data_IF_198877270353
#
_entry.id   IF_198877270353
#
_cell.length_a   1.000
_cell.length_b   1.000
_cell.length_c   1.000
_cell.angle_alpha   90.00
_cell.angle_beta   90.00
_cell.angle_gamma   90.00
#
_symmetry.space_group_name_H-M   'P 1'
#
loop_
_entity.id
_entity.type
_entity.pdbx_description
1 polymer ?
#
# COMPACT_ATOMS: atom_id res chain seq x y z
N UNK A 1 9.31 -44.64 -32.39
CA UNK A 1 8.45 -44.97 -32.70
C UNK A 1 7.64 -43.26 -33.17
N UNK A 2 7.39 -43.25 -34.41
CA UNK A 2 7.10 -41.46 -35.35
C UNK A 2 5.45 -41.97 -35.56
N UNK A 3 4.63 -40.96 -34.84
CA UNK A 3 3.30 -40.03 -35.59
C UNK A 3 2.93 -38.68 -35.67
N UNK A 4 3.24 -38.26 -36.96
CA UNK A 4 2.60 -37.36 -37.24
C UNK A 4 1.14 -37.31 -37.08
N UNK A 5 0.33 -35.98 -37.23
CA UNK A 5 -0.95 -36.11 -37.74
C UNK A 5 -1.36 -34.40 -37.95
N UNK A 6 -0.99 -32.96 -38.36
CA UNK A 6 -1.48 -32.86 -39.66
C UNK A 6 -2.70 -31.52 -38.75
N UNK A 7 -2.51 -30.75 -39.37
CA UNK A 7 -3.19 -29.49 -39.82
C UNK A 7 -4.50 -29.02 -40.12
N UNK A 8 -5.63 -28.59 -40.01
CA UNK A 8 -6.56 -28.06 -40.36
C UNK A 8 -6.77 -26.57 -40.07
N UNK A 9 -6.77 -25.55 -41.13
CA UNK A 9 -7.19 -24.37 -41.32
C UNK A 9 -8.61 -24.36 -41.75
N UNK A 10 -9.32 -23.91 -41.33
CA UNK A 10 -10.75 -22.84 -42.06
C UNK A 10 -10.88 -21.76 -42.01
N UNK A 11 -10.64 -21.26 -42.91
CA UNK A 11 -11.15 -19.74 -43.52
C UNK A 11 -12.55 -19.68 -43.72
N UNK A 12 -13.31 -18.73 -43.36
CA UNK A 12 -14.78 -18.25 -43.86
C UNK A 12 -14.57 -16.86 -43.61
N UNK A 13 -14.36 -16.51 -45.31
CA UNK A 13 -14.79 -14.63 -45.46
C UNK A 13 -16.46 -14.79 -45.38
N UNK A 14 -16.88 -13.92 -45.18
CA UNK A 14 -18.23 -13.04 -46.41
C UNK A 14 -18.91 -12.20 -45.76
N UNK A 15 -19.15 -10.96 -46.08
CA UNK A 15 -19.15 -10.26 -47.08
C UNK A 15 -20.19 -9.09 -46.80
N UNK A 16 -19.99 -8.29 -47.77
CA UNK A 16 -20.26 -6.56 -47.77
C UNK A 16 -21.76 -6.86 -48.26
N UNK A 17 -22.46 -5.87 -47.71
CA UNK A 17 -23.90 -5.31 -48.48
C UNK A 17 -24.02 -4.20 -48.30
N UNK A 18 -23.58 -3.11 -49.02
CA UNK A 18 -23.91 -1.58 -49.08
C UNK A 18 -25.43 -1.50 -49.96
N UNK A 19 -26.40 -0.90 -49.28
CA UNK A 19 -27.58 -0.55 -49.82
C UNK A 19 -27.64 1.06 -50.11
N UNK A 20 -27.51 1.87 -50.93
CA UNK A 20 -27.85 3.26 -51.19
C UNK A 20 -29.27 3.44 -51.94
N UNK A 21 -29.52 5.02 -51.49
CA UNK A 21 -30.31 5.25 -52.33
C UNK A 21 -32.04 5.46 -51.94
N UNK A 22 -32.74 6.24 -52.13
CA UNK A 22 -32.25 8.14 -52.75
C UNK A 22 -34.12 8.49 -52.86
N UNK A 23 -33.75 9.56 -52.07
CA UNK A 23 -34.28 11.00 -52.93
C UNK A 23 -35.82 11.02 -52.98
N UNK A 24 -36.55 12.12 -52.43
CA UNK A 24 -36.53 12.98 -52.96
C UNK A 24 -37.74 14.01 -52.25
N UNK A 25 -37.72 15.20 -52.31
CA UNK A 25 -38.37 16.78 -52.03
C UNK A 25 -39.97 16.91 -51.89
N UNK A 26 -40.32 17.88 -51.35
CA UNK A 26 -40.99 19.04 -51.05
C UNK A 26 -41.62 19.39 -50.05
N UNK A 27 -41.32 20.62 -50.05
CA UNK A 27 -42.35 21.79 -49.81
C UNK A 27 -43.54 21.93 -48.42
N UNK A 28 -42.71 22.83 -47.47
CA UNK A 28 -43.85 24.30 -47.22
C UNK A 28 -45.00 23.57 -45.89
N UNK A 29 -44.40 24.34 -44.59
CA UNK A 29 -45.13 25.43 -43.77
C UNK A 29 -44.46 25.41 -42.87
N UNK A 30 -43.89 27.29 -42.58
CA UNK A 30 -43.72 27.79 -41.19
C UNK A 30 -44.85 27.42 -40.39
N UNK A 31 -44.68 27.77 -38.78
CA UNK A 31 -45.47 27.74 -37.69
C UNK A 31 -44.85 28.47 -36.91
N UNK A 32 -44.72 29.38 -36.20
CA UNK A 32 -43.62 29.71 -35.17
C UNK A 32 -44.38 29.23 -33.97
N UNK A 33 -44.28 28.78 -33.04
CA UNK A 33 -44.58 28.27 -31.76
C UNK A 33 -43.07 28.93 -30.77
N UNK A 34 -43.64 29.89 -30.30
CA UNK A 34 -42.61 30.58 -28.80
C UNK A 34 -42.24 29.82 -28.33
N UNK A 35 -41.28 29.04 -27.95
CA UNK A 35 -40.88 27.94 -27.05
C UNK A 35 -39.96 29.44 -25.28
N UNK A 36 -41.00 29.21 -24.61
CA UNK A 36 -40.35 29.69 -23.31
C UNK A 36 -39.12 29.17 -22.95
N UNK A 37 -37.79 29.94 -23.47
CA UNK A 37 -36.45 29.40 -22.65
C UNK A 37 -36.50 29.31 -21.55
N UNK A 38 -36.91 27.69 -20.72
CA UNK A 38 -36.42 27.35 -19.23
C UNK A 38 -35.02 27.19 -19.18
N UNK A 39 -34.04 27.99 -18.95
CA UNK A 39 -32.48 27.85 -18.15
C UNK A 39 -33.07 26.77 -17.68
N UNK A 40 -33.01 25.25 -18.31
CA UNK A 40 -32.51 23.89 -17.33
C UNK A 40 -31.04 24.27 -16.77
N UNK A 41 -30.46 25.10 -15.30
CA UNK A 41 -29.20 25.21 -15.37
C UNK A 41 -28.97 23.28 -14.62
N UNK A 42 -28.66 22.49 -15.06
CA UNK A 42 -27.96 21.40 -15.48
C UNK A 42 -26.61 21.61 -14.49
N UNK A 43 -26.22 21.76 -13.07
CA UNK A 43 -25.52 21.14 -12.86
C UNK A 43 -24.70 20.51 -13.03
N UNK A 44 -24.15 20.12 -14.35
CA UNK A 44 -23.12 19.28 -14.35
C UNK A 44 -21.93 19.23 -13.72
N UNK A 45 -21.68 18.74 -12.26
CA UNK A 45 -20.91 18.71 -11.42
C UNK A 45 -19.63 18.06 -12.67
N UNK A 46 -18.71 18.85 -12.44
CA UNK A 46 -17.33 18.49 -13.63
C UNK A 46 -16.63 17.61 -13.28
N UNK A 47 -17.38 16.54 -13.20
CA UNK A 47 -16.67 14.61 -12.34
C UNK A 47 -15.14 14.77 -13.35
N UNK A 48 -14.27 14.73 -12.78
CA UNK A 48 -13.15 14.92 -12.88
C UNK A 48 -12.77 13.38 -13.84
N UNK A 49 -12.20 13.41 -15.16
CA UNK A 49 -11.76 12.14 -15.39
C UNK A 49 -10.39 11.66 -15.39
N UNK A 50 -9.73 10.53 -15.05
CA UNK A 50 -8.84 9.95 -14.89
C UNK A 50 -7.90 10.11 -16.62
N UNK A 51 -6.94 10.39 -16.16
CA UNK A 51 -5.94 10.09 -17.95
C UNK A 51 -5.78 8.50 -18.17
N UNK A 52 -5.85 7.46 -17.35
CA UNK A 52 -5.80 6.30 -17.95
C UNK A 52 -7.00 5.09 -16.71
N UNK A 53 -7.62 4.70 -17.25
CA UNK A 53 -8.64 3.94 -16.63
C UNK A 53 -8.45 2.38 -16.17
N UNK A 54 -7.01 2.02 -16.25
CA UNK A 54 -6.94 0.61 -15.76
C UNK A 54 -5.13 0.70 -15.14
N UNK A 55 -5.07 0.63 -13.64
CA UNK A 55 -4.31 0.65 -13.08
C UNK A 55 -4.05 -0.89 -12.81
N UNK A 56 -2.59 -1.31 -12.79
CA UNK A 56 -2.36 -2.52 -12.70
C UNK A 56 -1.22 -2.25 -11.36
N UNK A 57 -1.72 -3.18 -10.23
CA UNK A 57 -0.93 -3.66 -8.90
C UNK A 57 -0.56 -4.59 -8.59
N UNK A 58 0.65 -4.32 -7.91
CA UNK A 58 1.54 -5.30 -7.41
C UNK A 58 0.83 -6.22 -6.75
N UNK A 59 0.71 -7.11 -6.51
CA UNK A 59 -0.26 -7.83 -5.10
C UNK A 59 0.87 -8.73 -4.55
N UNK A 60 1.03 -8.63 -2.90
CA UNK A 60 1.04 -10.25 -2.24
C UNK A 60 0.21 -10.52 -1.88
N UNK A 61 0.78 -11.97 -1.32
CA UNK A 61 -0.35 -12.92 -1.18
C UNK A 61 -1.01 -12.48 0.00
N UNK A 62 -0.78 -11.56 0.82
CA UNK A 62 -1.56 -10.94 2.18
C UNK A 62 -2.88 -10.46 1.87
N UNK A 63 -2.60 -10.04 0.24
CA UNK A 63 -3.94 -8.97 -0.13
C UNK A 63 -3.66 -7.86 0.18
N UNK A 64 -4.54 -6.24 0.12
CA UNK A 64 -4.94 -5.38 0.43
C UNK A 64 -6.17 -4.77 0.58
N UNK A 65 -6.09 -4.85 2.38
CA UNK A 65 -7.91 -4.89 2.18
C UNK A 65 -8.23 -3.21 1.70
N UNK A 66 -7.71 -2.29 1.66
CA UNK A 66 -7.98 -1.00 0.94
C UNK A 66 -8.48 -1.19 -0.17
N UNK A 67 -7.71 -1.80 -0.62
CA UNK A 67 -8.19 -2.47 -2.54
C UNK A 67 -9.06 -2.67 -2.60
N UNK A 68 -9.03 -4.15 -1.60
CA UNK A 68 -10.75 -5.26 -1.94
C UNK A 68 -11.56 -4.41 -1.35
N UNK A 69 -12.18 -3.61 -0.05
CA UNK A 69 -12.77 -2.25 0.37
C UNK A 69 -13.11 -1.74 -1.04
N UNK A 70 -12.11 -0.94 -1.73
CA UNK A 70 -12.69 0.36 -2.63
C UNK A 70 -13.56 -0.55 -3.80
N UNK A 71 -12.95 -1.86 -4.36
CA UNK A 71 -13.31 -2.84 -5.25
C UNK A 71 -14.78 -3.00 -4.87
N UNK A 72 -14.75 -3.61 -3.51
CA UNK A 72 -16.25 -4.05 -3.15
C UNK A 72 -17.44 -2.93 -3.17
N UNK A 73 -17.05 -1.80 -2.17
CA UNK A 73 -17.73 -0.28 -2.15
C UNK A 73 -18.29 -0.22 -3.74
N UNK A 74 -17.47 -0.09 -4.59
CA UNK A 74 -17.63 0.72 -6.01
C UNK A 74 -17.35 2.05 -6.10
N UNK A 75 -16.22 2.12 -4.93
CA UNK A 75 -15.07 3.30 -5.04
C UNK A 75 -14.25 3.62 -6.06
N UNK A 76 -13.57 2.82 -6.53
CA UNK A 76 -13.00 2.88 -8.28
C UNK A 76 -13.92 3.04 -8.88
N UNK A 77 -14.93 2.39 -9.28
CA UNK A 77 -16.02 2.57 -10.30
C UNK A 77 -16.86 3.74 -10.60
N UNK A 78 -16.77 4.44 -9.22
CA UNK A 78 -17.57 5.50 -8.92
C UNK A 78 -16.41 6.72 -9.63
N UNK A 79 -15.13 6.68 -10.29
CA UNK A 79 -14.20 7.50 -10.40
C UNK A 79 -13.73 6.97 -11.63
N UNK A 80 -14.05 5.78 -12.16
CA UNK A 80 -13.62 5.57 -13.29
C UNK A 80 -12.09 4.74 -13.64
N UNK A 81 -11.78 4.12 -12.52
CA UNK A 81 -10.36 3.43 -12.36
C UNK A 81 -11.11 2.02 -12.13
N UNK A 82 -10.22 0.85 -13.05
CA UNK A 82 -10.64 -0.44 -12.65
C UNK A 82 -9.04 -0.98 -12.34
N UNK A 83 -8.96 -1.26 -11.06
CA UNK A 83 -7.95 -2.03 -10.51
C UNK A 83 -7.49 -3.01 -10.93
N UNK A 84 -6.61 -3.77 -11.52
CA UNK A 84 -5.76 -5.28 -11.96
C UNK A 84 -5.11 -5.48 -10.65
N UNK A 85 -4.93 -6.50 -10.23
CA UNK A 85 -3.95 -6.73 -9.04
C UNK A 85 -3.25 -8.04 -9.27
N UNK A 86 -2.24 -7.83 -9.99
CA UNK A 86 -1.20 -9.05 -10.31
C UNK A 86 -0.13 -9.24 -9.16
N UNK A 87 -0.29 -10.67 -9.36
CA UNK A 87 0.27 -11.34 -8.15
C UNK A 87 1.98 -11.14 -8.35
N UNK A 88 2.39 -10.94 -6.88
CA UNK A 88 3.84 -10.60 -6.88
C UNK A 88 4.60 -11.62 -6.10
N UNK A 89 5.66 -12.17 -6.27
CA UNK A 89 6.12 -13.39 -5.63
C UNK A 89 7.07 -13.27 -4.23
N UNK A 90 7.71 -11.56 -4.34
CA UNK A 90 8.85 -10.82 -3.38
C UNK A 90 8.51 -9.55 -3.16
N UNK A 91 9.32 -8.72 -2.61
CA UNK A 91 9.34 -7.09 -2.64
C UNK A 91 10.16 -6.71 -3.40
N UNK A 92 11.49 -7.38 -3.71
CA UNK A 92 12.42 -7.28 -4.80
C UNK A 92 12.01 -7.62 -5.94
N UNK A 93 10.95 -8.63 -6.59
CA UNK A 93 9.98 -8.85 -7.85
C UNK A 93 9.51 -7.72 -7.79
N UNK A 94 8.62 -7.42 -6.85
CA UNK A 94 7.27 -6.16 -6.94
C UNK A 94 7.95 -4.95 -7.68
N UNK A 95 9.03 -4.39 -6.71
CA UNK A 95 10.03 -3.11 -7.49
C UNK A 95 10.07 -3.53 -8.26
N UNK A 96 11.00 -4.63 -9.02
CA UNK A 96 11.50 -4.54 -10.51
C UNK A 96 10.53 -4.51 -11.14
N UNK A 97 9.08 -5.10 -11.28
CA UNK A 97 8.06 -4.88 -12.06
C UNK A 97 7.46 -3.51 -11.99
N UNK A 98 7.55 -2.77 -11.39
CA UNK A 98 7.47 -1.41 -10.66
C UNK A 98 8.20 -0.34 -11.71
N UNK A 99 9.20 -0.93 -11.84
CA UNK A 99 10.79 -0.26 -12.54
C UNK A 99 10.37 -0.56 -13.91
N UNK A 100 10.20 -1.28 -14.27
CA UNK A 100 10.09 -2.30 -15.73
C UNK A 100 8.71 -1.72 -16.33
N UNK A 101 7.96 -1.01 -15.45
CA UNK A 101 6.53 -0.24 -16.02
C UNK A 101 5.29 -1.67 -16.23
N UNK A 102 5.87 -2.86 -15.57
CA UNK A 102 5.05 -3.82 -15.51
C UNK A 102 3.54 -4.00 -14.58
N UNK A 103 3.54 -3.40 -13.86
CA UNK A 103 2.88 -2.86 -12.68
C UNK A 103 2.81 -1.10 -12.88
N UNK A 104 1.61 -0.54 -12.06
CA UNK A 104 2.23 1.06 -11.88
C UNK A 104 1.93 1.25 -10.37
N UNK A 105 1.73 0.60 -9.71
CA UNK A 105 1.59 0.32 -8.16
C UNK A 105 1.86 -0.74 -7.17
N UNK A 106 2.57 -0.38 -6.47
CA UNK A 106 2.54 -1.48 -5.25
C UNK A 106 3.24 -0.82 -3.79
N UNK A 107 2.56 -1.57 -2.85
CA UNK A 107 2.61 -0.95 -1.19
C UNK A 107 2.89 -1.68 -0.57
N UNK A 108 3.31 -3.14 -0.48
CA UNK A 108 3.32 -4.29 0.45
C UNK A 108 4.87 -4.55 0.35
N UNK A 109 5.84 -3.50 -0.13
CA UNK A 109 7.28 -4.01 -0.29
C UNK A 109 8.16 -3.45 1.44
N UNK A 110 7.44 -3.15 2.12
CA UNK A 110 7.97 -1.77 3.43
C UNK A 110 8.27 -0.61 2.88
N UNK A 111 8.74 0.22 3.66
CA UNK A 111 9.20 1.66 3.19
C UNK A 111 10.93 1.04 3.18
N UNK A 112 11.39 0.65 3.36
CA UNK A 112 13.21 0.53 3.60
C UNK A 112 13.43 -0.14 2.05
N UNK A 113 13.04 -0.84 1.48
CA UNK A 113 13.13 -1.52 0.22
C UNK A 113 13.06 -0.76 -1.05
N UNK A 114 11.99 -0.08 -1.30
CA UNK A 114 11.79 0.98 -2.03
C UNK A 114 13.17 2.75 -1.67
N UNK A 115 13.40 2.38 -0.87
CA UNK A 115 14.61 3.70 -0.38
C UNK A 115 15.51 2.88 -0.97
N UNK A 116 15.88 1.34 -0.80
CA UNK A 116 17.31 1.09 -1.42
C UNK A 116 17.21 1.18 -2.68
N UNK A 117 16.09 0.82 -3.61
CA UNK A 117 15.52 1.19 -4.98
C UNK A 117 16.15 2.32 -5.19
N UNK A 118 15.84 3.56 -4.48
CA UNK A 118 15.86 4.96 -5.11
C UNK A 118 17.28 5.11 -4.80
N UNK A 119 17.86 4.91 -3.95
CA UNK A 119 19.59 4.99 -3.98
C UNK A 119 20.17 4.66 -4.70
N UNK A 120 19.71 3.72 -5.70
CA UNK A 120 20.55 3.16 -6.55
C UNK A 120 19.94 3.34 -7.80
N UNK A 121 19.17 4.78 -8.00
CA UNK A 121 18.89 5.24 -9.09
C UNK A 121 17.22 4.76 -9.54
N UNK A 122 16.77 4.13 -8.83
CA UNK A 122 15.04 4.18 -9.40
C UNK A 122 14.24 5.34 -9.06
N UNK A 123 13.59 5.96 -10.27
CA UNK A 123 12.66 6.99 -10.30
C UNK A 123 11.26 6.73 -9.91
N UNK A 124 11.67 6.26 -8.72
CA UNK A 124 9.79 5.73 -7.63
C UNK A 124 9.51 7.27 -7.19
N UNK A 125 8.01 7.52 -6.68
CA UNK A 125 7.33 8.37 -6.12
C UNK A 125 6.77 7.76 -4.95
N UNK A 126 6.71 7.87 -3.76
CA UNK A 126 6.00 7.73 -2.48
C UNK A 126 4.57 8.51 -2.92
N UNK A 127 3.73 7.88 -3.19
CA UNK A 127 2.41 9.03 -3.24
C UNK A 127 1.11 8.86 -2.16
N UNK A 128 1.57 7.63 -1.02
CA UNK A 128 0.41 7.30 -0.17
C UNK A 128 1.08 6.29 0.56
N UNK A 129 0.27 5.63 1.79
CA UNK A 129 1.15 4.22 2.59
C UNK A 129 -0.36 3.07 2.44
N UNK A 130 0.22 2.59 2.60
CA UNK A 130 -0.92 1.28 3.06
C UNK A 130 -0.69 0.28 4.69
N UNK A 131 0.51 0.52 5.27
CA UNK A 131 0.31 0.24 6.14
C UNK A 131 1.12 0.96 7.57
N UNK A 132 0.71 1.73 8.69
CA UNK A 132 1.44 2.77 9.38
C UNK A 132 2.22 1.67 10.61
N UNK A 133 1.49 0.76 11.37
CA UNK A 133 1.96 -0.10 12.17
C UNK A 133 1.44 -1.53 12.21
N UNK A 134 1.57 -2.83 13.03
CA UNK A 134 1.67 -4.05 12.54
C UNK A 134 3.06 -5.24 12.57
N UNK A 135 4.14 -4.52 13.47
CA UNK A 135 5.08 -5.20 13.09
C UNK A 135 5.32 -4.66 15.48
N UNK A 136 5.85 -6.13 15.45
CA UNK A 136 6.11 -6.56 17.15
C UNK A 136 7.59 -7.29 17.09
N UNK A 137 8.37 -6.67 18.36
CA UNK A 137 9.19 -8.21 19.14
C UNK A 137 8.48 -8.91 19.45
N UNK A 138 9.10 -10.50 19.64
CA UNK A 138 8.80 -11.53 20.34
C UNK A 138 9.68 -11.62 21.21
N UNK A 139 9.76 -12.72 21.87
CA UNK A 139 10.71 -13.29 22.79
C UNK A 139 10.11 -14.76 23.68
N UNK A 140 10.84 -14.86 24.10
CA UNK A 140 10.68 -16.33 25.39
C UNK A 140 9.62 -15.88 26.34
N UNK A 141 8.55 -16.18 27.08
CA UNK A 141 8.02 -16.15 28.17
C UNK A 141 8.96 -15.55 29.61
N UNK A 142 9.92 -16.10 29.28
CA UNK A 142 11.08 -16.54 30.36
C UNK A 142 12.08 -15.37 29.81
N UNK A 143 12.25 -15.22 28.70
CA UNK A 143 13.14 -14.19 28.20
C UNK A 143 12.99 -12.63 28.78
N UNK A 144 14.25 -11.83 29.39
CA UNK A 144 13.82 -10.60 30.12
C UNK A 144 13.94 -9.61 29.36
N UNK A 145 12.42 -8.50 29.07
CA UNK A 145 12.63 -7.62 28.02
C UNK A 145 12.21 -5.96 29.23
N UNK A 146 13.14 -5.39 29.03
CA UNK A 146 12.59 -3.97 29.72
C UNK A 146 12.40 -2.79 28.62
N UNK A 147 13.14 -2.71 27.87
CA UNK A 147 13.35 -1.27 26.58
C UNK A 147 14.29 -1.97 25.62
N UNK A 148 14.40 -1.09 24.73
CA UNK A 148 15.18 -1.84 23.67
C UNK A 148 16.68 -1.85 24.01
N UNK A 149 17.13 -1.61 25.23
CA UNK A 149 18.72 -1.72 25.48
C UNK A 149 18.88 -3.12 25.95
N UNK A 150 17.56 -3.58 26.10
CA UNK A 150 17.51 -5.34 26.60
C UNK A 150 18.23 -6.05 25.21
N UNK A 151 18.05 -5.30 24.07
CA UNK A 151 18.69 -6.30 22.54
C UNK A 151 20.07 -5.93 22.69
N UNK A 152 21.15 -4.97 23.45
CA UNK A 152 21.91 -5.18 23.62
C UNK A 152 22.64 -6.47 23.62
N UNK A 153 23.57 -7.35 22.93
CA UNK A 153 24.58 -8.78 23.16
C UNK A 153 23.75 -9.59 22.91
N UNK A 154 22.34 -9.94 22.58
CA UNK A 154 21.24 -10.53 22.07
C UNK A 154 21.16 -11.20 20.88
N UNK A 155 20.90 -12.23 20.88
CA UNK A 155 20.62 -13.00 19.08
C UNK A 155 19.16 -12.63 18.67
N UNK A 156 19.27 -11.85 17.97
CA UNK A 156 17.77 -11.20 16.90
C UNK A 156 17.60 -11.98 15.48
N UNK A 157 16.69 -12.97 15.35
CA UNK A 157 16.32 -13.19 14.32
C UNK A 157 15.31 -12.51 13.34
N UNK A 158 16.11 -11.84 12.26
CA UNK A 158 15.80 -11.10 11.03
C UNK A 158 16.56 -11.21 9.76
N UNK A 159 16.43 -10.41 8.74
CA UNK A 159 16.99 -11.15 7.57
C UNK A 159 17.84 -9.51 7.57
N UNK A 160 18.78 -9.53 8.42
CA UNK A 160 19.50 -8.18 8.56
C UNK A 160 18.92 -7.43 9.72
N UNK A 161 19.73 -6.06 9.95
CA UNK A 161 19.11 -5.55 11.02
C UNK A 161 17.97 -4.48 11.01
N UNK A 162 16.79 -4.80 11.56
CA UNK A 162 15.48 -4.26 11.08
C UNK A 162 15.33 -3.24 11.91
N UNK A 163 15.10 -1.90 10.19
CA UNK A 163 15.52 -0.65 10.35
C UNK A 163 14.82 0.08 11.57
N UNK A 164 13.70 0.09 11.64
CA UNK A 164 12.95 0.63 12.95
C UNK A 164 13.46 -0.15 14.46
N UNK A 165 14.00 -1.23 14.68
CA UNK A 165 14.30 -1.67 15.85
C UNK A 165 16.15 -1.11 15.58
N UNK A 166 16.35 -0.69 14.42
CA UNK A 166 18.05 -0.24 14.78
C UNK A 166 17.98 1.30 14.74
N UNK A 167 17.08 1.70 14.10
CA UNK A 167 16.83 3.63 14.74
C UNK A 167 16.64 3.54 16.49
N UNK A 168 15.54 2.66 16.87
CA UNK A 168 15.82 2.77 18.51
C UNK A 168 16.97 2.41 19.30
N UNK A 169 17.58 1.29 18.71
CA UNK A 169 19.45 0.93 19.16
C UNK A 169 20.23 2.81 18.81
N UNK A 170 20.25 3.24 18.26
CA UNK A 170 21.20 4.14 17.79
C UNK A 170 20.40 5.45 18.64
N UNK A 171 19.10 5.21 18.57
CA UNK A 171 18.95 6.88 19.67
C UNK A 171 19.23 6.20 21.15
N UNK A 172 19.16 4.88 21.57
CA UNK A 172 19.52 4.69 23.02
C UNK A 172 20.96 4.32 22.74
N UNK A 173 21.91 4.61 21.46
CA UNK A 173 23.02 4.60 21.63
C UNK A 173 24.17 3.50 21.49
N UNK A 174 23.42 2.45 21.15
CA UNK A 174 23.36 1.10 20.96
C UNK A 174 23.92 1.17 19.23
N UNK A 175 25.29 0.50 19.29
CA UNK A 175 25.72 0.17 17.64
C UNK A 175 24.48 -0.93 17.16
N UNK A 176 23.95 -0.93 16.39
CA UNK A 176 22.54 -2.20 15.84
C UNK A 176 23.73 -3.11 15.20
N UNK A 177 24.80 -2.61 14.43
CA UNK A 177 25.49 -3.48 13.64
C UNK A 177 26.26 -4.29 14.56
N UNK A 178 26.99 -3.85 15.53
CA UNK A 178 28.09 -4.47 16.74
C UNK A 178 27.73 -5.03 17.69
N UNK A 179 26.45 -4.09 18.13
CA UNK A 179 25.80 -4.63 19.70
C UNK A 179 25.05 -5.62 19.22
N UNK A 180 24.35 -6.31 18.35
CA UNK A 180 23.23 -7.12 18.51
C UNK A 180 23.87 -8.33 17.42
N UNK A 181 23.27 -9.22 17.71
CA UNK A 181 24.20 -10.52 16.86
C UNK A 181 22.75 -11.31 16.11
N UNK A 182 22.76 -10.47 14.85
CA UNK A 182 21.68 -10.64 13.89
C UNK A 182 21.46 -11.68 13.01
N UNK A 183 20.82 -12.78 13.14
CA UNK A 183 20.53 -14.16 12.71
C UNK A 183 19.63 -13.98 11.50
N UNK A 184 20.03 -14.87 9.91
CA UNK A 184 19.36 -14.29 9.00
C UNK A 184 18.22 -15.41 8.81
N UNK A 185 17.11 -14.77 8.88
CA UNK A 185 15.62 -15.58 8.44
C UNK A 185 14.52 -14.38 7.97
N UNK A 186 14.43 -15.44 6.89
CA UNK A 186 13.78 -14.51 5.98
C UNK A 186 12.48 -14.82 5.56
N UNK A 187 11.61 -15.35 6.38
CA UNK A 187 10.68 -16.23 6.56
C UNK A 187 9.95 -15.29 8.15
N UNK A 188 8.62 -14.83 8.18
CA UNK A 188 8.15 -14.91 9.75
C UNK A 188 8.00 -16.05 10.28
N UNK A 189 7.83 -16.95 10.01
CA UNK A 189 7.60 -18.90 10.26
C UNK A 189 8.92 -18.81 10.73
N UNK A 190 10.20 -18.46 10.18
CA UNK A 190 11.03 -19.35 10.36
C UNK A 190 11.82 -18.42 11.43
N UNK A 191 11.11 -17.19 11.76
CA UNK A 191 11.61 -16.38 12.59
C UNK A 191 11.23 -16.68 14.01
N UNK A 192 10.08 -17.37 13.72
CA UNK A 192 9.17 -17.60 15.44
C UNK A 192 9.56 -19.10 15.45
N UNK A 193 9.88 -19.81 14.50
CA UNK A 193 10.58 -21.05 14.79
C UNK A 193 12.03 -20.98 15.51
N UNK A 194 12.53 -20.04 15.34
CA UNK A 194 14.28 -19.48 15.82
C UNK A 194 13.66 -19.38 17.37
N UNK A 195 12.71 -18.68 17.56
CA UNK A 195 12.72 -17.91 19.59
C UNK A 195 12.31 -19.28 19.90
N UNK A 196 11.10 -19.88 19.24
CA UNK A 196 10.72 -20.86 19.76
C UNK A 196 11.56 -21.97 20.24
N UNK A 197 12.57 -22.72 19.54
CA UNK A 197 13.61 -23.47 19.44
C UNK A 197 14.78 -22.71 20.65
N UNK A 198 15.26 -21.24 20.64
CA UNK A 198 15.78 -20.53 21.55
C UNK A 198 17.41 -20.60 20.76
N UNK A 199 17.01 -20.55 19.24
CA UNK A 199 18.37 -19.94 18.68
C UNK A 199 18.07 -19.03 18.47
N UNK A 200 17.47 -18.06 18.82
CA UNK A 200 16.99 -16.59 19.10
C UNK A 200 16.76 -15.96 20.06
N UNK A 201 17.25 -14.92 20.96
CA UNK A 201 16.22 -14.57 22.22
C UNK A 201 15.38 -13.85 21.42
N UNK A 202 15.10 -12.84 20.63
CA UNK A 202 14.28 -12.00 20.03
C UNK A 202 13.99 -12.45 18.17
N UNK A 203 12.74 -11.79 18.26
CA UNK A 203 12.60 -11.53 16.52
C UNK A 203 11.63 -10.61 16.11
N UNK A 204 11.16 -10.11 15.11
CA UNK A 204 10.48 -8.79 14.69
C UNK A 204 9.17 -10.14 13.76
N UNK A 205 8.27 -10.44 14.32
CA UNK A 205 7.31 -10.47 13.67
C UNK A 205 6.24 -9.36 12.88
N UNK A 206 5.33 -9.98 11.73
CA UNK A 206 4.34 -9.17 11.39
C UNK A 206 3.28 -9.79 11.81
N UNK A 207 1.88 -8.33 11.37
CA UNK A 207 0.70 -8.64 11.82
C UNK A 207 -0.12 -10.10 11.65
N UNK A 208 0.28 -10.64 10.34
CA UNK A 208 -0.06 -12.02 10.31
C UNK A 208 0.25 -13.05 10.99
N UNK A 209 1.22 -13.32 11.51
CA UNK A 209 1.85 -13.95 12.75
C UNK A 209 0.97 -13.91 14.58
N UNK A 210 0.30 -12.81 14.10
CA UNK A 210 -0.53 -12.45 15.80
C UNK A 210 -1.35 -14.08 15.78
N UNK A 211 -1.97 -14.81 15.28
CA UNK A 211 -2.75 -15.86 15.41
C UNK A 211 -1.70 -17.07 15.73
N UNK A 212 -0.19 -17.43 14.99
CA UNK A 212 0.37 -18.23 16.06
C UNK A 212 1.43 -17.57 17.08
N UNK A 213 1.06 -16.73 17.40
CA UNK A 213 2.16 -16.08 18.40
C UNK A 213 0.98 -16.29 20.07
N UNK A 214 -0.09 -15.48 19.36
CA UNK A 214 -1.84 -15.95 20.47
C UNK A 214 -1.46 -17.21 20.75
N UNK A 215 -1.41 -18.40 20.00
CA UNK A 215 -1.61 -19.99 20.47
C UNK A 215 -0.63 -20.38 20.74
N UNK A 216 0.46 -19.70 20.95
CA UNK A 216 1.97 -20.61 21.52
C UNK A 216 2.03 -20.24 22.88
N UNK A 217 2.24 -21.02 23.49
CA UNK A 217 2.24 -21.27 25.44
C UNK A 217 3.42 -20.58 25.74
N UNK A 218 4.86 -20.69 24.81
CA UNK A 218 6.11 -20.36 25.19
C UNK A 218 6.59 -19.16 25.16
N UNK A 219 5.82 -18.38 23.91
CA UNK A 219 6.34 -16.95 23.34
C UNK A 219 5.27 -15.85 24.11
N UNK A 220 5.63 -14.65 23.75
CA UNK A 220 5.39 -13.62 23.79
C UNK A 220 5.41 -11.98 23.49
N UNK A 221 4.63 -11.14 22.83
CA UNK A 221 5.22 -10.05 22.83
C UNK A 221 5.67 -9.37 23.58
N UNK A 222 7.24 -8.70 23.35
CA UNK A 222 8.29 -8.08 24.04
C UNK A 222 7.78 -6.64 24.22
N UNK A 223 7.14 -5.93 22.27
CA UNK A 223 7.10 -5.11 22.44
C UNK A 223 6.42 -4.58 20.78
N UNK A 224 5.90 -3.56 20.52
CA UNK A 224 5.24 -3.18 19.68
C UNK A 224 6.08 -2.13 18.93
N UNK A 225 6.43 -2.21 17.61
CA UNK A 225 7.37 -1.08 17.17
C UNK A 225 7.21 0.15 16.80
N UNK A 226 5.67 0.50 17.01
CA UNK A 226 5.27 1.73 17.48
C UNK A 226 5.41 2.41 18.79
N UNK A 227 6.07 1.52 19.64
CA UNK A 227 6.37 1.96 21.23
C UNK A 227 7.81 2.42 21.16
N UNK A 228 8.67 1.83 19.64
CA UNK A 228 9.56 2.12 20.13
C UNK A 228 10.26 3.57 19.23
N UNK A 229 9.79 3.55 17.83
CA UNK A 229 9.54 4.42 16.86
C UNK A 229 7.57 4.85 16.78
N UNK A 230 7.33 5.79 17.18
CA UNK A 230 5.80 6.38 17.27
C UNK A 230 5.67 6.72 15.59
N UNK A 231 4.47 6.30 15.07
CA UNK A 231 4.19 6.46 14.13
C UNK A 231 5.11 6.40 12.43
N UNK A 232 5.74 5.07 13.12
CA UNK A 232 6.51 4.01 11.54
C UNK A 232 5.76 4.00 10.68
N UNK A 233 6.15 4.38 9.68
CA UNK A 233 5.51 4.17 8.18
C UNK A 233 6.07 2.72 7.96
N UNK A 234 5.06 1.39 7.97
CA UNK A 234 5.80 0.30 7.64
C UNK A 234 5.91 -0.03 6.25
N UNK A 235 4.86 0.19 5.37
CA UNK A 235 4.74 0.38 3.82
C UNK A 235 3.89 1.34 3.52
N UNK A 236 4.69 1.85 2.33
CA UNK A 236 4.26 3.08 1.60
C UNK A 236 4.04 2.37 0.18
N UNK A 237 3.12 3.37 -0.01
CA UNK A 237 2.39 3.28 -1.70
C UNK A 237 3.75 3.88 -2.78
N UNK A 238 4.14 3.47 -3.88
CA UNK A 238 5.49 3.56 -4.29
C UNK A 238 4.59 3.59 -5.90
N UNK A 239 4.89 4.63 -6.54
CA UNK A 239 4.37 4.23 -7.88
C UNK A 239 5.82 5.04 -8.82
N UNK A 240 5.78 4.41 -10.31
CA UNK A 240 6.87 5.02 -11.20
C UNK A 240 6.81 6.48 -11.01
N UNK A 241 7.68 7.21 -10.93
CA UNK A 241 7.72 8.95 -11.18
C UNK A 241 6.81 9.45 -12.04
N UNK A 242 7.19 9.58 -13.59
CA UNK A 242 7.30 9.48 -14.48
C UNK A 242 5.88 9.41 -14.78
N UNK A 243 4.78 8.22 -14.30
CA UNK A 243 3.53 7.18 -14.34
C UNK A 243 2.84 8.57 -13.70
N UNK A 244 2.90 8.84 -12.37
CA UNK A 244 2.50 9.73 -11.33
C UNK A 244 2.77 11.50 -12.35
N UNK A 245 3.56 11.84 -13.31
CA UNK A 245 3.64 13.47 -13.42
C UNK A 245 2.93 13.38 -15.21
N UNK A 246 2.42 11.97 -15.67
CA UNK A 246 1.65 11.80 -16.65
C UNK A 246 0.20 11.95 -16.09
N UNK A 247 0.25 11.18 -15.11
CA UNK A 247 -1.49 10.61 -14.88
C UNK A 247 -1.98 11.15 -13.38
N UNK A 248 -1.59 12.53 -13.03
CA UNK A 248 -2.20 12.95 -11.64
C UNK A 248 -3.41 13.08 -11.10
N UNK A 249 -4.11 13.39 -11.71
CA UNK A 249 -5.52 13.18 -11.92
C UNK A 249 -6.37 11.75 -11.65
N UNK A 250 -5.13 10.62 -12.12
CA UNK A 250 -5.82 9.39 -12.00
C UNK A 250 -5.04 8.56 -10.61
N UNK A 251 -4.17 9.52 -10.04
CA UNK A 251 -3.37 8.85 -8.79
C UNK A 251 -4.16 9.71 -7.98
N UNK A 252 -4.69 11.18 -7.99
CA UNK A 252 -5.28 11.74 -7.21
C UNK A 252 -6.82 10.86 -6.86
N UNK A 253 -7.49 10.49 -7.53
CA UNK A 253 -8.58 9.81 -7.97
C UNK A 253 -8.61 8.40 -6.91
N UNK A 254 -7.28 7.62 -7.46
CA UNK A 254 -7.04 6.49 -6.47
C UNK A 254 -6.65 6.69 -5.32
N UNK A 255 -6.51 7.83 -4.75
CA UNK A 255 -6.04 8.21 -3.06
C UNK A 255 -7.43 8.27 -2.45
N UNK A 256 -8.28 9.37 -3.00
CA UNK A 256 -9.57 9.40 -2.94
C UNK A 256 -10.05 7.96 -2.95
N UNK A 257 -10.49 7.00 -3.72
CA UNK A 257 -11.38 6.03 -3.40
C UNK A 257 -10.51 4.92 -2.53
N UNK A 258 -9.44 5.37 -1.77
CA UNK A 258 -8.63 4.42 -0.85
C UNK A 258 -8.98 5.45 0.62
N UNK A 259 -8.59 6.45 0.47
CA UNK A 259 -9.42 7.33 1.60
C UNK A 259 -10.71 7.17 2.56
N UNK A 260 -11.73 6.49 1.24
CA UNK A 260 -12.94 6.25 1.80
C UNK A 260 -13.23 4.88 1.63
N UNK A 261 -12.15 3.86 1.66
CA UNK A 261 -12.28 2.76 1.77
C UNK A 261 -11.38 2.84 3.06
N UNK A 262 -10.25 3.51 3.79
CA UNK A 262 -9.73 3.38 5.13
C UNK A 262 -10.82 3.86 6.14
N UNK A 263 -11.82 4.83 5.90
CA UNK A 263 -12.99 5.29 6.45
C UNK A 263 -13.96 3.99 6.53
N UNK A 264 -14.09 3.43 5.35
CA UNK A 264 -15.20 2.15 5.68
C UNK A 264 -14.60 0.79 6.43
N UNK A 265 -13.00 0.94 6.16
CA UNK A 265 -12.54 -0.37 7.01
C UNK A 265 -12.96 -0.14 8.47
N UNK A 266 -12.49 1.53 8.84
CA UNK A 266 -12.28 1.40 10.08
C UNK A 266 -13.73 1.45 10.77
N UNK A 267 -14.98 1.80 10.36
CA UNK A 267 -16.10 1.32 10.71
C UNK A 267 -16.84 0.25 10.76
N UNK A 268 -16.01 -0.69 9.84
CA UNK A 268 -16.63 -1.75 9.65
C UNK A 268 -15.39 -2.79 9.67
N UNK A 269 -14.69 -3.19 10.76
CA UNK A 269 -13.56 -4.25 11.06
C UNK A 269 -14.29 -5.72 11.08
N UNK A 270 -15.42 -6.11 11.82
CA UNK A 270 -15.18 -7.32 12.23
C UNK A 270 -15.96 -7.68 10.52
N UNK A 271 -16.72 -6.52 9.46
CA UNK A 271 -16.89 -7.14 8.20
C UNK A 271 -15.98 -7.42 7.41
N UNK A 272 -14.59 -6.31 7.44
CA UNK A 272 -13.85 -6.58 6.45
C UNK A 272 -12.64 -7.94 7.16
N UNK A 273 -12.55 -8.67 8.36
CA UNK A 273 -12.39 -9.77 8.75
C UNK A 273 -13.04 -10.99 7.37
N UNK A 274 -14.40 -10.84 7.45
CA UNK A 274 -14.92 -11.66 6.76
C UNK A 274 -14.42 -11.32 4.83
N UNK A 275 -14.73 -10.34 4.98
CA UNK A 275 -14.15 -9.80 3.59
C UNK A 275 -13.12 -10.36 3.09
N UNK A 276 -11.98 -9.99 3.86
CA UNK A 276 -10.23 -10.36 3.45
C UNK A 276 -10.62 -11.60 3.74
N UNK A 277 -10.77 -12.43 4.52
CA UNK A 277 -10.81 -14.09 5.07
C UNK A 277 -11.31 -14.72 3.41
N UNK A 278 -12.09 -14.61 3.00
CA UNK A 278 -12.77 -14.32 1.72
C UNK A 278 -11.76 -15.00 0.66
N UNK A 279 -11.28 -13.22 0.31
CA UNK A 279 -10.36 -12.90 -0.79
C UNK A 279 -8.91 -13.89 -0.68
N UNK A 280 -8.21 -14.01 0.58
CA UNK A 280 -7.08 -14.28 0.67
C UNK A 280 -7.24 -15.97 1.03
N UNK A 281 -8.34 -16.51 0.97
CA UNK A 281 -8.81 -18.04 1.02
C UNK A 281 -8.24 -18.12 2.20
N UNK A 282 -8.72 -17.65 3.65
CA UNK A 282 -8.15 -17.99 4.96
C UNK A 282 -9.35 -18.03 5.90
N UNK A 283 -9.31 -18.72 6.97
CA UNK A 283 -9.94 -18.70 8.35
C UNK A 283 -10.06 -17.58 8.81
N UNK A 284 -11.43 -17.25 9.40
CA UNK A 284 -11.66 -15.98 9.27
C UNK A 284 -11.08 -15.53 11.03
N UNK A 285 -10.80 -16.51 11.88
CA UNK A 285 -10.44 -16.06 13.26
C UNK A 285 -8.51 -15.89 13.27
N UNK A 286 -8.12 -15.94 11.61
CA UNK A 286 -6.37 -15.75 11.44
C UNK A 286 -6.69 -14.56 11.00
N UNK A 287 -7.28 -14.16 10.11
CA UNK A 287 -7.65 -13.00 9.92
C UNK A 287 -8.01 -11.53 11.45
N UNK A 288 -8.97 -12.10 11.57
CA UNK A 288 -9.47 -10.98 12.86
C UNK A 288 -8.20 -10.84 13.76
N UNK A 289 -7.51 -11.80 14.32
CA UNK A 289 -6.00 -11.51 15.17
C UNK A 289 -5.52 -10.52 15.07
N UNK A 290 -5.11 -9.99 13.44
CA UNK A 290 -4.87 -9.10 12.81
C UNK A 290 -5.18 -7.60 12.68
N UNK A 291 -6.44 -7.95 12.19
CA UNK A 291 -6.98 -7.34 11.55
C UNK A 291 -7.96 -6.27 12.68
N UNK A 292 -8.14 -7.09 13.42
CA UNK A 292 -8.99 -6.31 14.74
C UNK A 292 -8.41 -5.66 15.98
N UNK A 293 -6.85 -6.21 15.72
CA UNK A 293 -5.88 -5.57 16.53
C UNK A 293 -5.34 -4.24 16.57
N UNK A 294 -5.55 -3.47 17.63
CA UNK A 294 -5.05 -1.98 17.87
C UNK A 294 -3.99 -1.46 17.50
N UNK A 295 -3.02 -2.23 17.29
CA UNK A 295 -1.94 -2.24 16.71
C UNK A 295 -1.39 -2.88 15.42
N UNK A 296 -2.91 -3.08 14.87
CA UNK A 296 -2.46 -2.82 13.19
C UNK A 296 -3.08 -2.03 12.28
N UNK A 297 -2.84 -0.94 11.66
CA UNK A 297 -3.28 0.34 11.11
C UNK A 297 -3.10 0.24 10.26
N UNK A 298 -4.49 -0.02 9.22
CA UNK A 298 -3.62 0.40 7.46
C UNK A 298 -4.12 1.92 7.46
N UNK A 299 -2.99 2.44 6.82
CA UNK A 299 -3.33 4.01 6.14
C UNK A 299 -3.10 4.68 5.26
N UNK A 300 -3.66 5.16 3.97
CA UNK A 300 -3.45 5.89 3.05
C UNK A 300 -2.26 6.76 2.88
N UNK A 301 -2.08 7.57 3.99
CA UNK A 301 -1.09 8.70 4.27
C UNK A 301 0.19 8.46 3.67
N UNK A 302 0.68 9.56 3.90
CA UNK A 302 2.69 8.99 3.02
C UNK A 302 3.71 8.73 4.29
N UNK A 303 2.93 9.67 5.25
CA UNK A 303 3.43 9.65 6.50
C UNK A 303 5.17 10.31 6.08
N UNK A 304 5.41 11.49 5.31
CA UNK A 304 6.78 11.90 4.65
C UNK A 304 7.76 11.82 5.91
N UNK A 305 7.79 12.19 7.33
CA UNK A 305 8.39 12.46 8.59
C UNK A 305 9.16 11.22 8.79
N UNK A 306 8.19 10.06 8.44
CA UNK A 306 8.40 8.31 8.30
C UNK A 306 9.86 7.90 8.08
N UNK A 307 9.32 8.48 6.53
CA UNK A 307 9.82 8.26 5.82
C UNK A 307 11.18 8.66 5.43
N UNK A 308 11.59 10.02 5.63
CA UNK A 308 12.64 10.56 5.89
C UNK A 308 13.28 10.23 6.95
N UNK A 309 13.09 10.25 8.07
CA UNK A 309 13.86 9.22 9.38
C UNK A 309 14.55 7.70 8.97
N UNK A 310 13.31 7.50 8.16
CA UNK A 310 13.68 5.86 7.66
C UNK A 310 15.03 6.06 7.10
N UNK A 311 14.73 6.65 5.89
CA UNK A 311 16.19 7.02 4.85
C UNK A 311 17.28 7.68 5.60
N UNK A 312 17.57 8.23 6.53
CA UNK A 312 18.51 8.64 7.76
C UNK A 312 18.96 7.85 8.45
N UNK A 313 18.52 7.08 9.04
CA UNK A 313 18.59 5.99 9.43
C UNK A 313 19.57 4.49 8.50
N UNK A 314 18.84 4.03 7.33
CA UNK A 314 19.42 3.27 6.80
C UNK A 314 20.70 3.94 5.73
N UNK A 315 20.80 5.44 6.04
CA UNK A 315 22.42 5.88 5.88
C UNK A 315 23.16 5.38 6.80
N UNK A 316 23.21 5.47 8.25
CA UNK A 316 23.70 5.70 9.28
C UNK A 316 24.00 4.03 9.56
N UNK A 317 22.88 2.46 9.58
CA UNK A 317 23.39 1.74 9.65
C UNK A 317 23.88 0.77 8.13
N UNK A 318 24.27 1.60 7.26
CA UNK A 318 25.08 1.66 6.07
C UNK A 318 23.89 0.52 5.04
N UNK A 319 22.91 0.38 5.03
CA UNK A 319 22.37 0.21 4.17
C UNK A 319 21.75 0.96 2.79
N UNK A 320 22.03 2.23 3.06
CA UNK A 320 22.24 2.46 1.84
C UNK A 320 23.77 3.81 2.04
N UNK A 321 24.34 3.25 0.74
CA UNK A 321 26.09 4.47 0.64
C UNK A 321 26.03 5.91 0.92
N UNK A 322 26.66 6.42 1.74
CA UNK A 322 26.38 8.08 1.86
C UNK A 322 26.45 8.46 0.53
N UNK A 323 27.76 7.96 -0.38
CA UNK A 323 28.14 8.82 -1.83
C UNK A 323 26.68 8.74 -2.99
N UNK A 324 26.18 7.84 -2.36
CA UNK A 324 24.79 7.49 -3.04
C UNK A 324 23.57 8.46 -2.40
N UNK A 325 23.56 8.67 -1.24
CA UNK A 325 22.51 9.46 -0.70
C UNK A 325 22.71 10.96 -0.71
N UNK A 326 24.03 11.80 -1.22
CA UNK A 326 24.68 12.82 -1.37
C UNK A 326 24.11 13.19 -2.38
N UNK A 327 23.74 12.24 -3.56
CA UNK A 327 23.35 12.89 -4.72
C UNK A 327 21.70 12.79 -4.90
N UNK A 328 21.16 12.68 -3.79
CA UNK A 328 19.71 12.22 -4.02
C UNK A 328 18.51 13.19 -2.78
N UNK A 329 18.04 14.01 -3.17
CA UNK A 329 17.40 14.55 -2.33
C UNK A 329 15.82 13.77 -1.83
N UNK A 330 15.91 12.96 -0.78
CA UNK A 330 14.62 11.91 -1.01
C UNK A 330 13.14 12.48 -0.57
N UNK A 331 12.97 13.60 -0.04
CA UNK A 331 11.90 14.77 -0.27
C UNK A 331 11.12 14.81 -1.40
N UNK A 332 12.38 15.05 -2.87
CA UNK A 332 12.22 14.96 -4.32
C UNK A 332 11.28 13.80 -4.74
N UNK A 333 11.18 12.44 -3.64
CA UNK A 333 10.83 11.10 -3.99
C UNK A 333 9.51 10.82 -3.14
N UNK A 334 8.94 12.33 -2.57
CA UNK A 334 7.45 11.75 -1.73
C UNK A 334 6.57 13.07 -2.32
N UNK A 335 5.63 12.22 -2.80
CA UNK A 335 4.37 13.07 -3.13
C UNK A 335 3.28 13.52 -2.03
N UNK A 336 3.27 14.24 -1.30
CA UNK A 336 2.37 14.42 -0.31
C UNK A 336 1.16 15.61 -0.93
N UNK A 337 1.48 15.76 -2.30
CA UNK A 337 0.36 16.88 -2.74
C UNK A 337 -1.22 16.54 -2.98
N UNK A 338 -0.74 15.05 -4.06
CA UNK A 338 -2.13 14.36 -4.45
C UNK A 338 -2.74 13.83 -3.02
N UNK A 339 -2.11 13.29 -2.59
CA UNK A 339 -2.99 12.87 -1.33
C UNK A 339 -3.73 13.62 -0.21
N UNK A 340 -2.72 15.04 -0.09
CA UNK A 340 -3.48 16.07 0.53
C UNK A 340 -4.69 16.28 -0.39
N UNK A 341 -4.41 16.85 -1.86
CA UNK A 341 -5.68 17.09 -2.64
C UNK A 341 -6.46 16.23 -2.61
N UNK A 342 -6.78 14.93 -2.52
CA UNK A 342 -7.50 13.52 -2.45
C UNK A 342 -8.17 13.46 -1.09
N UNK A 343 -7.57 13.99 -0.29
CA UNK A 343 -7.67 13.93 1.30
C UNK A 343 -8.82 15.36 1.52
N UNK A 344 -8.74 16.53 0.94
CA UNK A 344 -9.22 17.56 1.07
C UNK A 344 -10.88 17.38 0.31
N UNK A 345 -10.32 16.71 -0.65
CA UNK A 345 -11.87 16.29 -1.45
C UNK A 345 -12.74 15.55 -0.68
N UNK A 346 -12.08 14.20 -0.20
CA UNK A 346 -12.99 13.33 0.44
C UNK A 346 -13.29 14.55 2.24
N UNK A 347 -12.79 15.10 2.26
CA UNK A 347 -13.51 16.46 3.81
C UNK A 347 -14.65 17.04 2.83
N UNK A 348 -14.92 17.59 2.19
CA UNK A 348 -15.16 18.21 1.46
C UNK A 348 -16.78 17.74 0.93
N UNK A 349 -17.00 16.78 0.14
CA UNK A 349 -17.54 15.70 -0.12
C UNK A 349 -18.15 14.52 1.28
N UNK A 350 -17.74 14.45 1.76
CA UNK A 350 -18.01 13.15 3.06
C UNK A 350 -17.63 13.36 4.33
N UNK A 351 -16.99 14.65 4.85
CA UNK A 351 -16.71 14.71 6.40
C UNK A 351 -18.34 14.52 6.98
N UNK A 352 -19.68 15.22 6.66
CA UNK A 352 -20.47 14.69 7.42
C UNK A 352 -20.68 13.38 7.81
N UNK A 353 -20.42 12.31 6.96
CA UNK A 353 -20.57 10.33 7.01
C UNK A 353 -19.61 10.32 8.39
N UNK A 354 -18.67 10.87 8.55
CA UNK A 354 -17.41 10.79 9.68
C UNK A 354 -16.82 11.56 10.42
N UNK A 355 -17.21 12.43 10.86
CA UNK A 355 -16.47 13.96 11.03
C UNK A 355 -14.84 13.51 11.75
N UNK A 356 -14.98 12.59 12.88
CA UNK A 356 -13.99 12.02 13.55
C UNK A 356 -12.60 11.09 12.84
N UNK A 357 -13.32 10.94 11.91
CA UNK A 357 -12.07 10.23 10.91
C UNK A 357 -11.34 11.36 9.85
N UNK A 358 -12.08 12.48 9.17
CA UNK A 358 -11.79 13.09 8.71
C UNK A 358 -10.85 14.12 9.30
N UNK A 359 -11.47 14.86 10.37
CA UNK A 359 -11.00 16.01 11.25
C UNK A 359 -9.32 15.02 11.63
N UNK A 360 -9.25 13.80 12.07
CA UNK A 360 -7.74 12.90 12.58
C UNK A 360 -6.90 12.69 11.44
N UNK A 361 -7.69 12.75 10.17
CA UNK A 361 -6.55 12.59 8.87
C UNK A 361 -6.03 14.12 8.73
N UNK A 362 -7.19 14.94 8.55
CA UNK A 362 -6.42 16.64 7.89
C UNK A 362 -4.98 16.64 9.47
N UNK A 363 -5.07 16.23 10.48
CA UNK A 363 -4.47 16.42 11.59
C UNK A 363 -3.25 15.88 11.64
N UNK A 364 -3.70 14.58 11.24
CA UNK A 364 -2.38 13.52 11.20
C UNK A 364 -1.51 14.12 9.86
N UNK A 365 -1.70 14.27 8.85
CA UNK A 365 -1.52 15.02 7.65
C UNK A 365 -0.55 16.70 8.28
N UNK A 366 -1.11 16.98 8.52
CA UNK A 366 -0.51 18.19 9.30
C UNK A 366 1.02 18.06 10.03
N UNK A 367 0.38 16.88 10.95
CA UNK A 367 1.98 16.30 12.18
C UNK A 367 2.85 15.98 11.48
N UNK A 368 2.78 15.08 9.87
CA UNK A 368 3.85 13.73 9.60
C UNK A 368 3.76 13.95 8.47
N UNK A 369 3.34 15.25 7.84
CA UNK A 369 4.11 15.18 6.23
C UNK A 369 4.09 16.36 5.64
N UNK A 370 4.17 17.86 6.71
CA UNK A 370 4.91 19.04 6.27
C UNK A 370 6.22 19.24 5.74
#
# INVERSE_FOLDING_TARGET
MKKRIISLLLAAAMTFSLTACGGNSSDDKKEETKTENTENTDNKENKETPEVDTIHWGRANSGNILVTIAKQQGYFDEVGINVIEDPVESSTAALQALQAGQVDVTSNQGTNNPLQFISTGSDFSIVGGYMLKGMYIIGKKDTQYKDVTSLKGSKFAYAGVHPVVGMALLDAGIDPNNDVEWLTYSTNSDRLAAVVSGEADYAVLSGDQLYAVGNNDQIEIKAWLDDLVPNYGCCRMNMNTDFVKKNPTTVKLLLKSLIRAEQWYLANKEECVKILAKEIGAEEDYVAAYLLNDNYVSSVDPCKNSVVKTWDAMIKMGFIDQEDADKINIEDHINTELYKEALDECVAEYHDEDPDFYDGRVKFFEENDQ
#
